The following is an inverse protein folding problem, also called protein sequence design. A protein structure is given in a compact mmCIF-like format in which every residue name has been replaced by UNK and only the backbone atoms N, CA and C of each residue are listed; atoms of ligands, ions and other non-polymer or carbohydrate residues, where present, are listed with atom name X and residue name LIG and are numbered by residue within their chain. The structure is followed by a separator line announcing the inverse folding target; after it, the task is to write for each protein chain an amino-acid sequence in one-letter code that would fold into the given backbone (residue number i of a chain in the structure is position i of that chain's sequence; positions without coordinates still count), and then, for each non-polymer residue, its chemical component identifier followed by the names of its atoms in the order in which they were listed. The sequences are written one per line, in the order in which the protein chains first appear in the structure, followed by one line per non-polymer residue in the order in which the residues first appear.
data_IF_067261468033
#
_entry.id   IF_067261468033
#
_cell.length_a   1.000
_cell.length_b   1.000
_cell.length_c   1.000
_cell.angle_alpha   90.00
_cell.angle_beta   90.00
_cell.angle_gamma   90.00
#
_symmetry.space_group_name_H-M   'P 1'
#
loop_
_entity.id
_entity.type
_entity.pdbx_description
1 polymer ?
#
# COMPACT_ATOMS: atom_id res chain seq x y z
N UNK A 1 -0.88 0.72 11.66
CA UNK A 1 -0.76 2.26 10.68
C UNK A 1 -1.42 4.06 11.20
N UNK A 2 -2.71 4.10 11.67
CA UNK A 2 -3.45 5.09 12.08
C UNK A 2 -2.44 5.51 13.33
N UNK A 3 -2.14 4.29 14.39
CA UNK A 3 -1.27 5.03 15.81
C UNK A 3 -0.01 5.42 15.31
N UNK A 4 0.29 4.71 14.29
CA UNK A 4 1.90 4.90 13.99
C UNK A 4 2.27 6.18 13.65
N UNK A 5 0.76 6.71 12.35
CA UNK A 5 0.44 7.91 12.01
C UNK A 5 0.88 9.10 13.03
N UNK A 6 -0.25 9.27 13.82
CA UNK A 6 -0.79 9.85 14.92
C UNK A 6 0.96 10.21 16.00
N UNK A 7 1.24 8.84 15.87
CA UNK A 7 2.22 9.22 16.95
C UNK A 7 3.44 9.76 16.16
N UNK A 8 3.81 9.84 14.91
CA UNK A 8 4.86 10.45 14.12
C UNK A 8 4.71 11.64 14.51
N UNK A 9 3.64 12.36 14.10
CA UNK A 9 3.04 13.60 14.09
C UNK A 9 3.04 14.67 15.09
N UNK A 10 2.47 13.92 16.61
CA UNK A 10 2.90 13.87 17.42
C UNK A 10 4.04 14.46 18.13
N UNK A 11 5.01 13.77 17.92
CA UNK A 11 6.71 13.89 18.09
C UNK A 11 7.02 14.95 17.46
N UNK A 12 7.06 15.46 16.48
CA UNK A 12 7.19 16.59 15.69
C UNK A 12 6.82 17.50 16.29
N UNK A 13 5.32 17.62 16.70
CA UNK A 13 4.78 18.95 17.50
C UNK A 13 5.40 18.70 19.20
N UNK A 14 6.05 17.69 19.85
CA UNK A 14 6.30 17.81 21.28
C UNK A 14 7.84 18.07 21.19
N UNK A 15 8.35 17.09 20.27
CA UNK A 15 10.44 17.04 19.98
C UNK A 15 10.79 18.31 19.21
N UNK A 16 10.03 19.56 19.08
CA UNK A 16 10.57 20.40 17.69
C UNK A 16 12.03 20.35 17.91
N UNK A 17 12.93 20.03 19.05
CA UNK A 17 14.48 20.64 18.91
C UNK A 17 15.04 19.19 18.34
N UNK A 18 14.39 18.47 18.44
CA UNK A 18 15.10 17.30 18.22
C UNK A 18 15.94 16.82 17.49
N UNK A 19 17.30 16.48 17.19
CA UNK A 19 18.54 16.80 15.90
C UNK A 19 17.99 16.03 14.93
N UNK A 20 17.42 14.48 14.89
CA UNK A 20 16.97 13.99 13.63
C UNK A 20 15.48 14.36 12.85
N UNK A 21 14.79 15.27 13.36
CA UNK A 21 13.38 16.26 13.19
C UNK A 21 12.18 14.48 12.70
N UNK A 22 11.67 14.20 14.00
CA UNK A 22 10.73 13.64 13.79
C UNK A 22 11.00 11.76 13.95
N UNK A 23 10.13 11.24 14.25
CA UNK A 23 10.02 9.37 13.92
C UNK A 23 9.96 9.10 12.77
N UNK A 24 11.18 7.98 12.46
CA UNK A 24 10.93 7.73 10.53
C UNK A 24 11.11 6.41 10.86
N UNK A 25 9.57 5.65 11.31
CA UNK A 25 9.24 4.66 11.58
C UNK A 25 8.18 4.03 10.66
N UNK A 26 7.53 4.72 9.65
CA UNK A 26 6.00 4.59 8.80
C UNK A 26 6.96 2.92 8.08
N UNK A 27 6.90 2.27 8.15
CA UNK A 27 7.21 1.37 7.14
C UNK A 27 6.02 1.04 5.74
N UNK A 28 6.27 1.66 4.40
CA UNK A 28 5.65 2.04 3.45
C UNK A 28 5.53 0.65 2.51
N UNK A 29 6.24 -0.52 3.24
CA UNK A 29 6.31 -1.77 2.57
C UNK A 29 4.78 -2.32 2.99
N UNK A 30 4.73 -2.26 4.68
CA UNK A 30 3.28 -2.70 5.36
C UNK A 30 2.53 -2.11 5.27
N UNK A 31 2.47 -0.96 5.18
CA UNK A 31 1.36 0.21 4.51
C UNK A 31 0.48 -0.08 3.01
N UNK A 32 1.48 -0.44 2.21
CA UNK A 32 1.08 -0.83 1.25
C UNK A 32 0.42 -2.29 0.93
N UNK A 33 1.29 -3.50 1.47
CA UNK A 33 0.98 -4.31 1.63
C UNK A 33 -0.43 -4.55 2.22
N UNK A 34 -1.00 -3.84 3.46
CA UNK A 34 -2.32 -3.63 3.92
C UNK A 34 -3.19 -3.27 3.30
N UNK A 35 -2.77 -2.29 2.20
CA UNK A 35 -3.85 -1.75 1.22
C UNK A 35 -4.07 -2.35 0.36
N UNK A 36 -3.04 -3.29 -0.26
CA UNK A 36 -3.72 -4.03 -0.95
C UNK A 36 -4.15 -5.52 -0.52
N UNK A 37 -3.76 -5.93 0.91
CA UNK A 37 -5.00 -6.67 1.42
C UNK A 37 -6.15 -6.47 1.81
N UNK A 38 -6.65 -5.13 2.10
CA UNK A 38 -7.83 -4.39 2.16
C UNK A 38 -8.64 -5.01 0.64
N UNK A 39 -8.09 -4.09 -0.19
CA UNK A 39 -8.63 -4.51 -1.86
C UNK A 39 -8.70 -5.66 -1.68
N UNK A 40 -8.35 -7.16 -1.91
CA UNK A 40 -8.28 -8.17 -2.53
C UNK A 40 -9.38 -8.30 -1.23
N UNK A 41 -9.37 -8.09 0.08
CA UNK A 41 -11.01 -8.51 0.94
C UNK A 41 -12.25 -7.75 0.74
N UNK A 42 -12.05 -6.34 -0.63
CA UNK A 42 -13.40 -5.97 -1.02
C UNK A 42 -13.42 -4.81 -0.19
N UNK A 43 -12.09 -4.25 1.09
CA UNK A 43 -13.06 -3.23 1.61
C UNK A 43 -12.43 -1.85 1.50
N UNK A 44 -13.48 -1.05 0.01
CA UNK A 44 -13.37 0.23 -0.83
C UNK A 44 -12.59 1.37 0.48
N UNK A 45 -13.60 1.28 1.29
CA UNK A 45 -13.48 2.79 2.14
C UNK A 45 -12.13 2.62 2.85
N UNK A 46 -11.83 1.86 3.45
CA UNK A 46 -10.17 1.01 4.06
C UNK A 46 -9.13 0.91 3.47
N UNK A 47 -9.41 1.00 1.71
CA UNK A 47 -8.10 1.19 0.60
C UNK A 47 -8.09 2.50 1.01
N UNK A 48 -9.33 3.31 0.58
CA UNK A 48 -8.80 4.79 0.55
C UNK A 48 -8.31 5.50 1.50
N UNK A 49 -8.52 4.98 2.75
CA UNK A 49 -8.46 5.69 4.14
C UNK A 49 -7.04 5.38 4.19
N UNK A 50 -6.32 4.01 3.93
CA UNK A 50 -5.13 3.34 4.11
C UNK A 50 -4.53 4.28 2.97
N UNK A 51 -4.56 4.32 1.78
CA UNK A 51 -4.14 4.98 0.71
C UNK A 51 -3.20 6.75 1.11
N UNK A 52 -4.58 7.19 1.51
CA UNK A 52 -4.05 8.68 1.40
C UNK A 52 -3.32 8.73 2.80
N UNK A 53 -3.84 7.86 3.86
CA UNK A 53 -2.87 7.63 5.26
C UNK A 53 -1.01 7.52 5.00
N UNK A 54 -1.29 6.53 4.21
CA UNK A 54 0.24 6.25 3.64
C UNK A 54 1.36 7.27 2.68
N UNK A 55 0.29 8.33 1.67
CA UNK A 55 0.61 9.38 1.35
C UNK A 55 0.97 10.09 2.22
N UNK A 56 -0.26 10.67 3.11
CA UNK A 56 -0.07 11.44 4.10
C UNK A 56 1.49 11.42 4.92
N UNK A 57 1.95 9.96 5.12
CA UNK A 57 3.48 9.96 6.13
C UNK A 57 4.25 10.12 5.11
N UNK A 58 4.49 9.59 3.65
CA UNK A 58 5.29 10.00 3.14
C UNK A 58 5.84 11.66 2.45
N UNK A 59 4.80 12.07 2.51
CA UNK A 59 5.17 13.84 2.30
C UNK A 59 5.45 14.55 3.52
N UNK A 60 5.14 13.94 4.69
CA UNK A 60 6.03 14.29 6.08
C UNK A 60 7.04 13.78 6.10
N UNK A 61 7.41 13.20 5.66
CA UNK A 61 9.14 12.08 5.63
C UNK A 61 8.88 11.52 6.88
N UNK A 62 8.21 10.72 7.63
CA UNK A 62 7.85 9.49 8.45
C UNK A 62 8.19 8.43 7.99
N UNK A 63 8.68 7.89 6.37
CA UNK A 63 8.91 6.69 6.21
C UNK A 63 10.38 6.46 6.90
N UNK A 64 10.55 4.77 7.44
CA UNK A 64 11.54 4.42 7.62
C UNK A 64 12.73 4.63 6.65
N UNK A 65 13.91 5.89 6.77
CA UNK A 65 14.97 5.86 5.73
C UNK A 65 15.17 4.70 4.79
N UNK A 66 16.26 3.47 5.76
CA UNK A 66 16.69 2.31 4.95
C UNK A 66 15.57 2.31 3.98
N UNK A 67 14.41 1.80 4.63
CA UNK A 67 13.47 1.23 3.55
C UNK A 67 12.98 2.01 1.93
N UNK A 68 13.06 3.33 2.75
CA UNK A 68 12.85 4.42 1.26
C UNK A 68 13.59 4.69 0.26
N UNK A 69 15.13 4.60 0.74
CA UNK A 69 16.34 5.01 -0.16
C UNK A 69 16.90 3.99 -0.32
N UNK A 70 16.98 2.62 0.55
CA UNK A 70 17.89 1.72 0.06
C UNK A 70 17.14 0.12 -0.41
N UNK A 71 16.26 0.06 0.27
CA UNK A 71 15.67 -1.57 0.13
C UNK A 71 14.90 -1.39 -1.50
N UNK A 72 14.57 -0.15 -1.96
CA UNK A 72 14.11 0.12 -3.41
C UNK A 72 12.64 -1.05 -4.22
N UNK A 73 11.60 -0.79 -2.93
CA UNK A 73 10.71 -1.74 -2.61
C UNK A 73 9.80 -1.06 -3.63
N UNK A 74 10.03 -1.77 -5.12
CA UNK A 74 9.45 -1.45 -6.25
C UNK A 74 7.82 -1.57 -6.56
N UNK A 75 7.61 -2.90 -6.42
CA UNK A 75 6.12 -3.25 -6.29
C UNK A 75 5.44 -2.74 -5.18
N UNK A 76 5.86 -1.73 -3.96
CA UNK A 76 4.77 -1.09 -3.25
C UNK A 76 4.79 0.23 -3.66
N UNK A 77 6.22 0.63 -4.03
CA UNK A 77 5.96 2.31 -4.89
C UNK A 77 4.54 1.83 -6.11
N UNK A 78 4.69 0.98 -6.89
CA UNK A 78 3.68 1.02 -7.38
C UNK A 78 2.41 0.89 -7.49
N UNK A 79 2.37 -0.34 -6.91
CA UNK A 79 0.78 -0.14 -5.68
C UNK A 79 0.02 1.44 -5.12
N UNK A 80 1.37 1.80 -4.27
CA UNK A 80 0.82 3.41 -4.12
C UNK A 80 0.61 3.90 -5.45
N UNK A 81 1.31 4.22 -6.01
CA UNK A 81 0.83 4.91 -7.50
C UNK A 81 -0.18 4.76 -8.37
N UNK A 82 -0.51 3.38 -8.25
CA UNK A 82 -1.24 2.56 -8.91
C UNK A 82 -3.12 3.31 -7.84
N UNK A 83 -3.40 3.20 -6.66
CA UNK A 83 -3.87 3.95 -6.08
C UNK A 83 -3.68 5.58 -5.95
N UNK A 84 -2.77 6.03 -6.50
CA UNK A 84 -2.98 7.65 -6.37
C UNK A 84 -3.19 7.70 -7.53
N UNK A 85 -3.34 7.54 -8.92
CA UNK A 85 -3.69 7.58 -10.03
C UNK A 85 -5.10 6.97 -9.99
N UNK A 86 -5.63 5.86 -9.46
CA UNK A 86 -6.92 5.22 -9.39
C UNK A 86 -8.10 6.73 -8.25
N UNK A 87 -6.96 7.00 -7.38
CA UNK A 87 -8.37 8.48 -6.56
C UNK A 87 -8.20 9.74 -7.36
N UNK A 88 -6.96 10.07 -7.76
CA UNK A 88 -6.72 11.26 -9.18
C UNK A 88 -6.56 12.32 -8.23
N UNK A 89 -5.99 12.74 -6.91
CA UNK A 89 -6.44 13.88 -6.12
C UNK A 89 -5.51 13.82 -4.84
N UNK A 90 -4.31 12.46 -5.20
CA UNK A 90 -2.99 12.40 -4.42
C UNK A 90 -2.07 12.79 -4.77
N UNK A 91 -1.02 12.81 -4.52
CA UNK A 91 0.37 13.26 -5.16
C UNK A 91 1.35 13.04 -4.48
N UNK A 92 2.52 12.11 -4.81
CA UNK A 92 4.01 12.03 -3.70
C UNK A 92 5.03 12.10 -4.85
N UNK A 93 6.38 12.96 -4.30
CA UNK A 93 7.80 12.82 -5.52
C UNK A 93 8.33 11.22 -4.97
N UNK A 94 7.91 10.81 -5.84
CA UNK A 94 8.66 9.60 -5.77
C UNK A 94 10.22 9.26 -6.27
N UNK A 95 11.61 8.78 -5.31
CA UNK A 95 12.72 8.31 -5.66
C UNK A 95 12.67 7.68 -7.00
N UNK A 96 13.78 7.62 -7.77
CA UNK A 96 14.11 7.07 -9.10
C UNK A 96 13.63 5.69 -9.21
N UNK A 97 13.80 4.80 -8.04
CA UNK A 97 13.94 3.42 -8.14
C UNK A 97 11.99 2.98 -8.17
N UNK A 98 11.25 4.42 -8.13
CA UNK A 98 10.01 4.29 -8.42
C UNK A 98 9.48 3.95 -9.48
N UNK A 99 10.41 4.46 -10.56
CA UNK A 99 9.60 4.60 -11.99
C UNK A 99 10.69 3.13 -12.99
N UNK A 100 11.82 3.16 -12.18
CA UNK A 100 12.80 2.20 -13.13
C UNK A 100 12.36 0.79 -13.24
N UNK A 101 11.09 0.15 -13.37
CA UNK A 101 10.85 -1.25 -13.61
C UNK A 101 9.63 -1.10 -14.63
N UNK A 102 10.13 -1.37 -15.52
CA UNK A 102 8.93 -0.86 -17.05
C UNK A 102 7.98 -1.67 -16.94
N UNK A 103 7.78 -3.00 -16.55
CA UNK A 103 6.85 -3.71 -16.13
C UNK A 103 5.79 -2.81 -15.29
N UNK A 104 5.79 -2.45 -14.64
CA UNK A 104 5.02 -1.30 -13.66
C UNK A 104 4.47 -0.14 -14.28
N UNK A 105 5.60 0.33 -15.26
CA UNK A 105 5.28 1.87 -15.33
C UNK A 105 4.36 1.25 -16.70
N UNK A 106 3.88 0.14 -17.62
CA UNK A 106 2.99 0.10 -18.03
C UNK A 106 1.97 -0.90 -17.80
N UNK A 107 1.69 -1.63 -16.54
CA UNK A 107 0.69 -1.49 -16.16
C UNK A 107 0.30 -0.08 -15.52
N UNK A 108 0.87 0.58 -15.24
CA UNK A 108 0.46 2.42 -14.40
C UNK A 108 -0.27 2.65 -15.78
N UNK A 109 0.30 3.20 -17.14
CA UNK A 109 -0.29 3.33 -18.20
C UNK A 109 -1.71 2.79 -18.71
N UNK A 110 -1.46 1.64 -18.55
CA UNK A 110 -2.43 0.73 -19.19
C UNK A 110 -3.67 -0.14 -19.03
N UNK A 111 -3.82 0.01 -17.13
CA UNK A 111 -4.16 -0.81 -16.23
C UNK A 111 -5.78 -0.46 -16.36
N UNK A 112 -6.44 0.94 -17.23
CA UNK A 112 -8.02 1.01 -17.37
C UNK A 112 -8.08 0.84 -18.36
N UNK A 113 -7.27 -0.04 -19.34
CA UNK A 113 -8.04 -0.03 -20.80
C UNK A 113 -9.36 -1.01 -20.72
N UNK A 114 -10.33 -0.78 -21.36
CA UNK A 114 -11.65 -1.81 -21.20
C UNK A 114 -11.09 -3.16 -22.30
N UNK A 115 -10.02 -3.39 -22.85
CA UNK A 115 -9.76 -4.47 -23.32
C UNK A 115 -8.90 -5.61 -22.50
N UNK A 116 -9.21 -6.35 -21.20
CA UNK A 116 -8.43 -6.91 -20.26
C UNK A 116 -7.16 -7.89 -21.09
N UNK A 117 -7.51 -8.47 -22.17
CA UNK A 117 -6.60 -8.99 -23.06
C UNK A 117 -5.13 -8.23 -23.83
N UNK A 118 -5.39 -7.06 -23.67
CA UNK A 118 -3.98 -5.74 -23.76
C UNK A 118 -3.12 -6.10 -22.17
N UNK A 119 -3.79 -6.23 -21.33
CA UNK A 119 -2.84 -5.88 -20.23
C UNK A 119 -2.17 -7.78 -19.58
N UNK A 120 -2.73 -8.89 -20.97
CA UNK A 120 -1.89 -10.10 -20.45
C UNK A 120 -0.61 -10.04 -20.19
N UNK A 121 0.31 -9.35 -21.54
CA UNK A 121 1.32 -9.70 -21.64
C UNK A 121 2.60 -9.09 -20.52
N UNK A 122 1.99 -7.93 -20.16
CA UNK A 122 2.44 -7.31 -18.64
C UNK A 122 1.96 -7.68 -17.21
N UNK A 123 0.70 -8.45 -17.27
CA UNK A 123 0.61 -9.06 -16.26
C UNK A 123 1.02 -10.44 -15.93
N UNK A 124 1.68 -11.05 -16.61
CA UNK A 124 2.48 -12.59 -16.99
C UNK A 124 4.37 -11.80 -16.56
N UNK A 125 4.42 -10.94 -17.48
CA UNK A 125 5.95 -10.57 -17.17
C UNK A 125 5.78 -9.99 -15.33
N UNK A 126 4.43 -9.83 -15.17
CA UNK A 126 4.13 -9.35 -13.54
C UNK A 126 4.40 -10.33 -12.50
N UNK A 127 3.80 -11.50 -12.90
CA UNK A 127 3.83 -12.70 -11.96
C UNK A 127 5.52 -13.23 -11.88
N UNK A 128 6.05 -13.43 -13.01
CA UNK A 128 7.37 -13.65 -13.31
C UNK A 128 7.87 -13.04 -12.40
N UNK A 129 8.18 -11.86 -12.53
CA UNK A 129 8.58 -10.92 -11.57
C UNK A 129 8.48 -10.66 -9.95
N UNK A 130 7.06 -11.03 -9.69
CA UNK A 130 6.78 -11.49 -7.88
C UNK A 130 7.58 -12.79 -7.63
N UNK A 131 7.41 -13.57 -8.92
CA UNK A 131 8.32 -15.43 -7.94
C UNK A 131 10.01 -15.18 -7.66
N UNK A 132 10.44 -14.17 -8.64
CA UNK A 132 11.74 -13.54 -8.80
C UNK A 132 11.79 -12.56 -7.84
N UNK A 133 11.41 -12.02 -7.33
CA UNK A 133 11.60 -10.83 -5.96
C UNK A 133 10.78 -11.71 -5.04
N UNK A 134 9.92 -12.36 -4.64
CA UNK A 134 10.17 -13.20 -3.56
C UNK A 134 11.36 -13.78 -2.50
N UNK A 135 11.21 -13.42 -1.65
CA UNK A 135 12.73 -14.16 -1.30
C UNK A 135 12.78 -13.80 0.52
N UNK A 136 14.26 -14.34 1.24
CA UNK A 136 14.55 -13.39 2.50
C UNK A 136 15.29 -12.43 2.21
N UNK A 137 14.94 -11.12 2.71
CA UNK A 137 16.29 -10.00 2.81
C UNK A 137 17.36 -10.36 3.52
N UNK A 138 18.58 -10.28 3.16
CA UNK A 138 19.44 -10.43 3.40
C UNK A 138 20.38 -8.62 3.53
N UNK A 139 21.58 -8.55 4.38
CA UNK A 139 22.50 -7.60 4.29
C UNK A 139 23.06 -6.65 3.17
N UNK A 140 22.86 -7.31 1.79
CA UNK A 140 23.25 -7.25 0.40
C UNK A 140 22.05 -7.23 -0.60
N UNK A 141 21.11 -7.87 -0.30
CA UNK A 141 20.00 -7.76 -1.05
C UNK A 141 18.24 -7.91 -0.37
N UNK A 142 17.71 -7.13 -0.94
CA UNK A 142 16.53 -6.58 0.00
C UNK A 142 15.45 -6.81 -1.93
N UNK A 143 14.04 -7.40 -1.21
CA UNK A 143 13.09 -8.19 -2.21
C UNK A 143 11.93 -7.68 -1.70
N UNK A 144 10.79 -7.49 -3.07
CA UNK A 144 9.88 -6.45 -3.18
C UNK A 144 8.53 -7.81 -2.36
N UNK A 145 9.08 -8.78 -2.05
CA UNK A 145 8.39 -9.74 -1.49
C UNK A 145 8.88 -10.56 -0.42
N UNK A 146 9.49 -9.98 0.52
CA UNK A 146 10.25 -10.36 1.52
C UNK A 146 9.41 -11.70 2.31
N UNK A 147 9.95 -12.31 3.55
CA UNK A 147 9.13 -13.22 4.40
C UNK A 147 8.18 -12.73 5.36
N UNK A 148 8.42 -11.32 6.18
CA UNK A 148 7.90 -10.98 6.99
C UNK A 148 6.42 -10.88 7.10
N UNK A 149 5.57 -10.81 5.63
CA UNK A 149 4.31 -11.35 5.89
C UNK A 149 3.72 -12.24 4.65
N UNK A 150 4.65 -12.95 4.75
CA UNK A 150 3.90 -14.72 3.85
C UNK A 150 3.62 -14.40 2.66
N UNK A 151 3.96 -12.78 1.78
CA UNK A 151 3.30 -12.47 0.73
C UNK A 151 4.13 -13.36 -0.60
N UNK A 152 5.22 -14.13 -0.66
CA UNK A 152 6.20 -14.54 -1.48
C UNK A 152 5.12 -15.24 -2.42
N UNK A 153 4.27 -15.77 -1.89
CA UNK A 153 2.80 -16.49 -2.94
C UNK A 153 1.31 -16.20 -3.12
N UNK A 154 1.48 -14.64 -2.49
CA UNK A 154 0.22 -13.81 -2.88
C UNK A 154 0.89 -12.96 -3.32
N UNK A 155 0.03 -12.78 -5.26
CA UNK A 155 0.44 -11.61 -6.13
C UNK A 155 -0.57 -10.64 -5.63
N UNK A 156 -0.07 -9.85 -4.44
CA UNK A 156 -0.68 -8.95 -3.78
C UNK A 156 -1.16 -7.77 -4.66
N UNK A 157 0.15 -6.79 -5.44
CA UNK A 157 0.20 -6.16 -6.99
C UNK A 157 -0.92 -5.88 -7.54
N UNK A 158 -1.14 -7.32 -8.50
CA UNK A 158 -1.99 -7.77 -9.64
C UNK A 158 -3.41 -8.19 -8.70
N UNK A 159 -3.69 -8.54 -7.54
CA UNK A 159 -4.76 -8.43 -7.10
C UNK A 159 -5.73 -7.32 -6.82
N UNK A 160 -4.55 -6.24 -6.18
CA UNK A 160 -5.22 -4.82 -6.07
C UNK A 160 -5.07 -4.00 -7.69
N UNK A 161 -4.51 -4.54 -8.40
CA UNK A 161 -5.11 -3.65 -9.72
C UNK A 161 -6.64 -4.57 -9.82
N UNK A 162 -6.71 -6.11 -9.95
CA UNK A 162 -7.68 -6.58 -10.54
C UNK A 162 -8.85 -5.95 -9.56
N UNK A 163 -8.98 -5.80 -8.46
CA UNK A 163 -9.99 -5.12 -7.91
C UNK A 163 -10.41 -3.75 -8.10
N UNK A 164 -9.26 -3.00 -8.28
CA UNK A 164 -9.19 -1.76 -8.65
C UNK A 164 -10.53 -1.78 -9.90
N UNK A 165 -9.83 -2.38 -10.89
CA UNK A 165 -10.03 -2.70 -11.92
C UNK A 165 -12.28 -2.92 -11.91
N UNK A 166 -12.50 -4.13 -11.21
CA UNK A 166 -13.94 -4.39 -10.71
C UNK A 166 -14.64 -3.33 -10.37
N UNK A 167 -13.73 -2.37 -9.28
CA UNK A 167 -14.32 -1.37 -9.09
C UNK A 167 -14.81 0.09 -9.58
N UNK A 168 -14.14 -0.21 -10.83
CA UNK A 168 -14.41 0.87 -12.03
C UNK A 168 -15.28 0.38 -13.13
N UNK A 169 -15.71 -1.12 -12.94
CA UNK A 169 -16.55 -1.94 -13.73
C UNK A 169 -16.04 -2.29 -15.15
N UNK A 170 -14.48 -2.60 -14.87
CA UNK A 170 -13.52 -3.23 -15.90
C UNK A 170 -13.83 -4.60 -15.88
N UNK A 171 -13.41 -5.58 -16.69
CA UNK A 171 -13.26 -6.74 -16.21
C UNK A 171 -11.64 -7.15 -16.33
N UNK A 172 -11.58 -8.13 -15.90
CA UNK A 172 -10.15 -8.36 -15.27
C UNK A 172 -9.65 -9.91 -16.44
N UNK A 173 -8.52 -9.88 -16.63
CA UNK A 173 -8.35 -10.68 -17.60
C UNK A 173 -8.24 -12.02 -17.47
N UNK A 174 -7.75 -12.97 -17.78
CA UNK A 174 -7.70 -14.24 -17.09
C UNK A 174 -6.11 -14.63 -17.75
N UNK A 175 -5.98 -14.96 -16.32
CA UNK A 175 -4.27 -15.15 -16.59
C UNK A 175 -3.41 -16.78 -16.51
N UNK A 176 -2.94 -17.48 -17.70
CA UNK A 176 -2.30 -19.14 -17.46
C UNK A 176 -0.84 -18.57 -16.98
N UNK A 177 -0.64 -18.80 -15.55
CA UNK A 177 0.38 -18.90 -14.84
C UNK A 177 0.00 -19.37 -13.62
N UNK A 178 1.01 -20.22 -12.34
CA UNK A 178 1.05 -20.75 -11.67
C UNK A 178 0.98 -20.27 -10.71
N UNK A 179 1.33 -18.74 -10.31
CA UNK A 179 1.29 -17.91 -9.48
C UNK A 179 -0.06 -17.51 -9.08
N UNK A 180 -1.04 -17.57 -10.41
CA UNK A 180 -2.39 -17.01 -10.43
C UNK A 180 -3.18 -18.18 -10.43
N UNK A 181 -2.74 -19.30 -10.23
CA UNK A 181 -3.87 -20.50 -9.75
C UNK A 181 -4.38 -20.68 -8.59
N UNK A 182 -5.97 -21.31 -8.59
CA UNK A 182 -6.65 -21.00 -7.48
C UNK A 182 -5.50 -21.01 -5.64
N UNK A 183 -5.84 -20.16 -5.55
CA UNK A 183 -7.31 -19.54 -4.80
C UNK A 183 -7.15 -17.77 -5.26
N UNK A 184 -5.82 -17.90 -6.52
CA UNK A 184 -5.98 -16.55 -7.60
C UNK A 184 -6.19 -16.39 -8.40
N UNK A 185 -7.15 -17.29 -8.86
CA UNK A 185 -7.80 -17.47 -9.99
C UNK A 185 -8.96 -16.33 -10.50
N UNK A 186 -9.74 -16.16 -9.11
CA UNK A 186 -10.89 -15.55 -8.73
C UNK A 186 -10.99 -14.05 -7.74
N UNK A 187 -10.81 -12.95 -7.68
CA UNK A 187 -11.23 -12.22 -6.23
C UNK A 187 -12.17 -12.43 -5.59
N UNK A 188 -12.13 -13.23 -4.63
CA UNK A 188 -12.89 -13.29 -3.23
C UNK A 188 -14.29 -12.47 -3.51
N UNK A 189 -15.60 -12.32 -2.95
CA UNK A 189 -16.28 -11.59 -2.56
C UNK A 189 -16.26 -10.60 -1.37
N UNK A 190 -16.59 -9.32 -1.60
CA UNK A 190 -16.45 -8.73 -0.50
C UNK A 190 -16.64 -8.53 0.46
N UNK A 191 -15.98 -8.89 1.67
CA UNK A 191 -15.96 -9.17 3.02
C UNK A 191 -16.46 -8.62 3.75
N UNK A 192 -16.90 -8.79 5.69
CA UNK A 192 -17.46 -7.67 5.91
C UNK A 192 -16.24 -7.06 6.74
N UNK A 193 -16.03 -6.06 7.22
CA UNK A 193 -14.72 -5.70 8.56
C UNK A 193 -15.56 -6.10 9.44
N UNK A 194 -14.45 -6.06 9.84
CA UNK A 194 -14.62 -7.54 11.70
C UNK A 194 -14.79 -6.28 12.72
N UNK A 195 -15.30 -6.23 13.49
CA UNK A 195 -15.66 -4.87 14.64
C UNK A 195 -14.68 -5.27 15.30
N UNK A 196 -13.99 -4.07 15.82
CA UNK A 196 -12.97 -4.11 17.10
C UNK A 196 -13.28 -4.54 18.04
N UNK A 197 -12.48 -5.52 18.56
CA UNK A 197 -12.77 -5.86 19.99
C UNK A 197 -12.50 -4.76 21.57
N UNK A 198 -12.88 -5.01 22.16
CA UNK A 198 -12.99 -4.05 23.57
C UNK A 198 -11.57 -3.96 23.65
N UNK A 199 -10.35 -4.38 23.68
CA UNK A 199 -9.16 -4.19 24.33
C UNK A 199 -8.86 -3.00 22.85
N UNK A 200 -9.41 -3.04 21.56
CA UNK A 200 -8.90 -2.26 20.16
C UNK A 200 -9.97 -0.70 20.38
N UNK A 201 -11.04 -1.11 20.64
CA UNK A 201 -11.95 -0.06 21.37
C UNK A 201 -11.36 0.65 22.34
N UNK A 202 -10.97 0.06 23.45
CA UNK A 202 -10.21 0.59 24.89
C UNK A 202 -9.15 1.61 24.73
N UNK A 203 -8.11 1.16 23.53
CA UNK A 203 -6.70 1.97 23.02
C UNK A 203 -7.16 3.40 22.23
N UNK A 204 -8.42 3.08 21.51
CA UNK A 204 -8.89 3.94 20.61
C UNK A 204 -9.56 5.31 21.05
N UNK A 205 -10.46 4.59 22.50
CA UNK A 205 -10.79 5.66 23.75
C UNK A 205 -10.00 6.17 24.18
N UNK A 206 -9.15 5.63 25.06
CA UNK A 206 -7.71 5.84 25.72
C UNK A 206 -7.16 7.35 25.22
N UNK A 207 -7.12 7.06 23.66
CA UNK A 207 -6.19 7.96 22.55
C UNK A 207 -7.40 9.25 22.70
N UNK A 208 -8.16 9.29 22.49
CA UNK A 208 -9.10 10.05 22.52
C UNK A 208 -8.95 11.23 23.54
N UNK A 209 -9.16 10.35 24.64
CA UNK A 209 -8.65 11.02 26.05
C UNK A 209 -7.42 11.96 26.92
N UNK A 210 -6.70 11.18 25.98
CA UNK A 210 -5.26 12.34 26.22
C UNK A 210 -5.16 12.84 25.28
N UNK A 211 -5.89 12.82 23.93
CA UNK A 211 -5.78 13.83 22.40
C UNK A 211 -7.12 14.44 21.76
N UNK A 212 -7.61 15.34 22.58
CA UNK A 212 -9.27 15.67 22.16
C UNK A 212 -8.94 15.59 20.65
N UNK A 213 -8.00 16.31 20.13
CA UNK A 213 -7.98 16.31 18.30
C UNK A 213 -7.23 14.97 17.77
N UNK A 214 -7.31 13.69 18.35
CA UNK A 214 -7.17 12.84 17.41
C UNK A 214 -7.59 12.08 16.76
N UNK A 215 -8.61 12.05 16.42
CA UNK A 215 -9.85 12.24 15.22
C UNK A 215 -9.90 13.15 13.61
N UNK A 216 -9.66 14.33 14.50
CA UNK A 216 -9.32 15.14 13.44
C UNK A 216 -7.95 14.89 12.67
N UNK A 217 -6.92 14.91 13.27
CA UNK A 217 -5.75 14.69 12.62
C UNK A 217 -5.70 13.37 11.73
N UNK A 218 -6.43 12.54 12.56
CA UNK A 218 -6.57 10.97 11.27
C UNK A 218 -8.06 11.42 10.42
N UNK A 219 -8.35 12.37 10.50
CA UNK A 219 -9.90 12.43 9.44
C UNK A 219 -9.33 11.98 8.18
N UNK A 220 -10.03 12.11 6.93
CA UNK A 220 -9.90 11.52 5.86
C UNK A 220 -9.60 12.89 5.41
N UNK A 221 -10.34 13.91 5.91
CA UNK A 221 -10.00 15.12 5.54
C UNK A 221 -8.54 16.14 5.36
N UNK A 222 -8.06 15.54 6.79
CA UNK A 222 -6.81 16.19 6.93
C UNK A 222 -6.04 15.16 6.24
N UNK A 223 -6.07 14.09 6.20
CA UNK A 223 -4.65 12.90 5.26
C UNK A 223 -5.03 14.15 3.72
N UNK A 224 -5.70 13.97 3.15
CA UNK A 224 -5.96 14.62 2.15
C UNK A 224 -5.05 16.07 1.60
N UNK A 225 -4.92 16.43 2.95
CA UNK A 225 -4.36 18.17 2.89
C UNK A 225 -2.51 17.53 2.79
N UNK A 226 -2.18 16.41 3.66
CA UNK A 226 -1.09 16.27 3.52
C UNK A 226 -0.03 15.46 2.70
#
# INVERSE_FOLDING_TARGET
MRQEFFWHQQFDIIFLDHPNRGLRMFSMQTAANMMAAMAILGWKESVIYQGYLTHAALNRDYQLELQYTEEHRRAQAFMLRLFADWVGDVSHQWPNYAYDEPIYEALLQHWRNPDPEALVPCLLAACDRHTHQAGKDTLKKFYDFNSDWHLERVPVEILLLFRLREWEGLANPVLDHPLMAAPFDRLPPEQPIPELDELMQGVLKRAREDWPQYDEVLSLAALKQG
#
